data_IF_558761809254
#
_entry.id   IF_558761809254
#
_cell.length_a   1.000
_cell.length_b   1.000
_cell.length_c   1.000
_cell.angle_alpha   90.00
_cell.angle_beta   90.00
_cell.angle_gamma   90.00
#
_symmetry.space_group_name_H-M   'P 1'
#
loop_
_entity.id
_entity.type
_entity.pdbx_description
1 polymer ?
#
# COMPACT_ATOMS: atom_id res chain seq x y z
N UNK A 1 -17.36 14.09 14.32
CA UNK A 1 -18.29 12.94 13.43
C UNK A 1 -17.10 12.56 12.91
N UNK A 2 -17.13 11.03 12.79
CA UNK A 2 -16.26 10.58 11.45
C UNK A 2 -16.75 10.67 10.33
N UNK A 3 -15.87 10.83 9.29
CA UNK A 3 -16.47 11.46 8.17
C UNK A 3 -16.04 10.14 7.37
N UNK A 4 -16.78 10.05 6.57
CA UNK A 4 -17.15 8.97 5.60
C UNK A 4 -15.82 9.29 4.37
N UNK A 5 -15.52 8.31 4.23
CA UNK A 5 -13.85 8.41 3.37
C UNK A 5 -14.08 7.22 1.82
N UNK A 6 -13.62 7.49 1.00
CA UNK A 6 -13.04 6.17 0.11
C UNK A 6 -11.28 6.01 0.14
N UNK A 7 -11.24 4.85 -0.57
CA UNK A 7 -9.63 4.50 -0.80
C UNK A 7 -9.51 4.11 -2.02
N UNK A 8 -8.47 4.52 -3.11
CA UNK A 8 -7.94 4.18 -4.20
C UNK A 8 -6.49 3.10 -3.85
N UNK A 9 -6.88 2.09 -4.60
CA UNK A 9 -6.04 1.10 -3.86
C UNK A 9 -5.34 0.66 -5.31
N UNK A 10 -3.91 0.42 -5.40
CA UNK A 10 -3.06 -0.20 -6.45
C UNK A 10 -2.49 -1.38 -5.85
N UNK A 11 -2.63 -2.67 -6.33
CA UNK A 11 -2.20 -4.16 -5.93
C UNK A 11 -2.96 -4.38 -4.56
N UNK A 12 -4.25 -4.12 -4.54
CA UNK A 12 -5.77 -4.66 -4.34
C UNK A 12 -5.84 -6.44 -4.42
N UNK A 13 -5.58 -6.60 -5.37
CA UNK A 13 -5.67 -8.45 -5.83
C UNK A 13 -4.68 -8.99 -5.23
N UNK A 14 -3.34 -8.56 -4.57
CA UNK A 14 -2.53 -9.40 -4.12
C UNK A 14 -2.65 -9.57 -2.74
N UNK A 15 -1.97 -10.17 -2.25
CA UNK A 15 -2.42 -10.81 -0.59
C UNK A 15 -1.90 -9.84 -0.03
N UNK A 16 -1.42 -8.64 0.50
CA UNK A 16 -1.49 -7.22 1.68
C UNK A 16 -2.29 -6.16 1.04
N UNK A 17 -2.54 -6.49 -0.06
CA UNK A 17 -3.80 -5.21 -0.63
C UNK A 17 -5.18 -6.12 -0.69
N UNK A 18 -5.10 -7.22 -0.97
CA UNK A 18 -6.49 -7.85 -0.77
C UNK A 18 -6.41 -7.98 0.82
N UNK A 19 -5.85 -8.43 1.76
CA UNK A 19 -6.19 -7.71 3.23
C UNK A 19 -6.38 -6.35 3.79
N UNK A 20 -5.82 -5.43 2.96
CA UNK A 20 -6.19 -4.20 3.08
C UNK A 20 -7.23 -3.62 2.98
N UNK A 21 -7.84 -4.33 1.86
CA UNK A 21 -9.38 -4.09 1.32
C UNK A 21 -10.21 -4.62 2.12
N UNK A 22 -10.01 -5.92 2.59
CA UNK A 22 -10.95 -6.53 3.60
C UNK A 22 -11.53 -5.86 4.99
N UNK A 23 -10.25 -4.71 5.56
CA UNK A 23 -10.41 -4.80 7.14
C UNK A 23 -10.70 -2.95 6.53
N UNK A 24 -10.81 -2.38 5.40
CA UNK A 24 -10.91 -1.22 4.77
C UNK A 24 -12.79 -1.64 4.81
N UNK A 25 -13.28 -2.51 4.37
CA UNK A 25 -14.47 -3.09 3.85
C UNK A 25 -15.36 -3.21 5.09
N UNK A 26 -14.58 -3.63 6.28
CA UNK A 26 -14.88 -3.94 7.47
C UNK A 26 -14.96 -2.20 8.05
N UNK A 27 -14.83 -1.30 8.05
CA UNK A 27 -14.96 -0.46 8.79
C UNK A 27 -16.08 0.79 7.88
N UNK A 28 -17.09 0.73 9.18
CA UNK A 28 -18.24 1.75 8.63
C UNK A 28 -17.90 2.88 8.01
N UNK A 29 -17.05 3.70 8.07
CA UNK A 29 -16.55 4.54 7.05
C UNK A 29 -16.29 5.10 6.04
N UNK A 30 -15.76 3.41 5.56
CA UNK A 30 -15.20 3.50 4.02
C UNK A 30 -16.32 3.57 3.34
N UNK A 31 -16.93 4.41 2.69
CA UNK A 31 -18.15 4.28 1.75
C UNK A 31 -17.55 3.02 0.25
N UNK A 32 -16.44 3.23 -0.14
CA UNK A 32 -15.91 2.70 -1.13
C UNK A 32 -14.50 2.38 -1.09
N UNK A 33 -14.29 1.36 -1.77
CA UNK A 33 -12.76 1.04 -2.14
C UNK A 33 -12.69 0.75 -3.70
N UNK A 34 -12.03 2.02 -4.29
CA UNK A 34 -11.72 1.83 -5.65
C UNK A 34 -10.13 0.91 -5.79
N UNK A 35 -10.55 -0.07 -6.51
CA UNK A 35 -8.78 -0.78 -6.85
C UNK A 35 -8.86 -0.71 -8.52
N UNK A 36 -7.61 -0.15 -8.65
CA UNK A 36 -6.92 -0.43 -9.91
C UNK A 36 -6.53 -1.50 -10.44
N UNK A 37 -6.91 -2.86 -11.11
CA UNK A 37 -6.64 -3.57 -11.74
C UNK A 37 -5.89 -3.85 -13.32
N UNK A 38 -5.23 -5.05 -13.28
CA UNK A 38 -4.74 -5.04 -15.11
C UNK A 38 -6.30 -6.01 -15.90
N UNK A 39 -6.83 -6.39 -14.76
CA UNK A 39 -7.54 -7.40 -15.43
C UNK A 39 -9.54 -7.41 -14.54
N UNK A 40 -10.62 -7.43 -15.38
CA UNK A 40 -11.35 -7.54 -14.27
C UNK A 40 -11.22 -8.42 -13.44
N UNK A 41 -12.42 -7.86 -12.14
CA UNK A 41 -12.35 -9.16 -11.10
C UNK A 41 -13.77 -9.35 -10.57
N UNK A 42 -14.16 -10.40 -10.17
CA UNK A 42 -15.98 -10.77 -10.26
C UNK A 42 -16.37 -9.10 -8.61
N UNK A 43 -17.41 -8.95 -9.04
CA UNK A 43 -18.74 -7.85 -8.32
C UNK A 43 -18.58 -7.87 -6.86
N UNK A 44 -18.06 -6.55 -6.18
CA UNK A 44 -18.08 -7.01 -4.65
C UNK A 44 -18.69 -6.03 -4.16
N UNK A 45 -19.82 -6.30 -3.41
CA UNK A 45 -20.31 -4.70 -2.09
C UNK A 45 -19.32 -3.63 -2.10
N UNK A 46 -19.30 -2.41 -2.39
CA UNK A 46 -18.87 -1.44 -1.86
C UNK A 46 -17.10 -1.48 -2.87
N UNK A 47 -17.21 -2.05 -3.59
CA UNK A 47 -15.36 -2.78 -4.42
C UNK A 47 -16.07 -2.15 -5.91
N UNK A 48 -15.68 -1.11 -6.47
CA UNK A 48 -15.37 -0.47 -7.80
C UNK A 48 -14.21 -1.00 -8.53
N UNK A 49 -13.85 -2.07 -9.49
CA UNK A 49 -12.31 -2.55 -10.19
C UNK A 49 -12.38 -1.46 -11.17
N UNK A 50 -11.31 -0.76 -11.76
CA UNK A 50 -11.13 -0.02 -12.61
C UNK A 50 -10.04 -0.31 -13.56
N UNK A 51 -10.05 -1.67 -14.67
CA UNK A 51 -9.34 -1.96 -15.38
C UNK A 51 -8.62 -0.69 -16.33
N UNK A 52 -7.28 -0.56 -15.77
CA UNK A 52 -6.33 0.34 -16.21
C UNK A 52 -5.14 -0.69 -16.51
N UNK A 53 -4.47 -0.19 -17.88
CA UNK A 53 -2.81 -0.55 -18.23
C UNK A 53 -1.92 0.17 -17.31
N UNK A 54 -1.48 -0.53 -16.63
CA UNK A 54 -0.31 -0.04 -15.65
C UNK A 54 0.96 0.27 -16.06
N UNK A 55 1.57 -0.05 -17.77
CA UNK A 55 2.13 0.64 -18.57
C UNK A 55 1.93 0.93 -19.72
N UNK A 56 0.96 1.77 -19.48
CA UNK A 56 1.02 2.88 -20.79
C UNK A 56 1.06 4.05 -19.90
N UNK A 57 1.71 4.97 -21.34
CA UNK A 57 2.69 6.56 -21.30
C UNK A 57 1.19 6.95 -20.20
N UNK A 58 -0.01 6.89 -20.32
CA UNK A 58 -0.81 8.04 -20.28
C UNK A 58 -1.60 7.55 -18.48
N UNK A 59 -0.93 6.50 -18.04
CA UNK A 59 -1.79 5.27 -16.82
C UNK A 59 -1.29 6.72 -15.45
N UNK A 60 -0.27 7.61 -15.40
CA UNK A 60 -1.15 8.85 -14.27
C UNK A 60 -2.13 9.46 -15.10
N UNK A 61 -2.40 9.92 -16.07
CA UNK A 61 -3.43 11.08 -16.14
C UNK A 61 -4.75 10.39 -16.09
N UNK A 62 -4.75 9.32 -16.50
CA UNK A 62 -6.13 8.17 -16.12
C UNK A 62 -6.47 7.87 -14.56
N UNK A 63 -5.36 7.44 -14.12
CA UNK A 63 -5.06 8.01 -12.36
C UNK A 63 -5.64 8.77 -12.10
N UNK A 64 -5.51 9.99 -12.39
CA UNK A 64 -5.61 11.48 -11.71
C UNK A 64 -7.09 11.41 -12.24
N UNK A 65 -7.61 11.46 -13.41
CA UNK A 65 -8.89 11.65 -14.19
C UNK A 65 -9.93 11.04 -13.45
N UNK A 66 -9.47 9.51 -12.71
CA UNK A 66 -10.04 8.65 -11.88
C UNK A 66 -10.19 9.42 -10.53
N UNK A 67 -9.29 9.48 -9.75
CA UNK A 67 -8.91 9.77 -8.70
C UNK A 67 -10.06 11.15 -8.18
N UNK A 68 -9.70 12.43 -9.46
CA UNK A 68 -11.15 13.47 -9.30
C UNK A 68 -12.68 12.80 -9.61
N UNK A 69 -13.13 12.17 -9.86
CA UNK A 69 -14.47 11.59 -9.89
C UNK A 69 -14.54 11.00 -8.42
N UNK A 70 -13.43 10.72 -8.11
CA UNK A 70 -14.11 9.87 -6.48
C UNK A 70 -14.06 11.11 -5.49
N UNK A 71 -13.28 11.86 -5.42
CA UNK A 71 -12.47 13.19 -4.97
C UNK A 71 -13.79 13.74 -4.55
N UNK A 72 -14.28 13.93 -5.73
CA UNK A 72 -15.81 15.20 -5.76
C UNK A 72 -16.95 14.14 -4.62
N UNK A 73 -16.71 13.31 -4.71
CA UNK A 73 -17.72 12.28 -3.59
C UNK A 73 -17.27 12.53 -1.93
N UNK A 74 -16.54 13.16 -1.85
CA UNK A 74 -15.94 13.29 -0.13
C UNK A 74 -14.02 12.89 -0.24
N UNK A 75 -13.93 12.68 0.63
CA UNK A 75 -12.47 12.58 1.08
C UNK A 75 -11.95 10.98 0.48
N UNK A 76 -10.56 11.29 0.17
CA UNK A 76 -10.12 9.71 -0.70
C UNK A 76 -8.45 9.58 0.23
N UNK A 77 -8.31 8.55 0.19
CA UNK A 77 -6.80 8.06 0.55
C UNK A 77 -6.32 7.06 -0.59
N UNK A 78 -5.20 7.25 -0.85
CA UNK A 78 -3.97 6.52 -2.15
C UNK A 78 -3.74 5.62 -1.65
N UNK A 79 -3.08 4.24 -1.88
CA UNK A 79 -2.82 3.30 -1.79
C UNK A 79 -1.89 2.37 -2.19
N UNK A 80 -0.78 2.21 -1.99
CA UNK A 80 0.16 1.39 -3.23
C UNK A 80 0.11 0.19 -2.29
N UNK A 81 -0.31 -1.33 -3.07
CA UNK A 81 -0.02 -2.03 -2.22
C UNK A 81 1.38 -2.96 -3.30
N UNK A 82 1.86 -2.43 -4.32
CA UNK A 82 2.54 -3.37 -5.76
C UNK A 82 3.67 -3.64 -4.87
N UNK A 83 3.88 -4.56 -4.99
CA UNK A 83 5.30 -5.48 -5.09
C UNK A 83 5.44 -6.90 -5.30
N UNK A 84 6.56 -7.15 -5.73
CA UNK A 84 6.93 -8.95 -6.13
C UNK A 84 7.46 -9.77 -5.03
N UNK A 85 7.53 -9.17 -3.52
CA UNK A 85 7.85 -10.49 -2.42
C UNK A 85 8.48 -11.28 -2.47
N UNK A 86 8.43 -12.27 -1.89
CA UNK A 86 9.22 -13.60 -2.22
C UNK A 86 9.58 -13.67 -3.70
N UNK A 87 9.24 -13.45 -4.85
CA UNK A 87 9.79 -13.61 -6.11
C UNK A 87 10.78 -12.30 -6.43
N UNK A 88 11.06 -11.30 -5.55
CA UNK A 88 11.90 -10.07 -6.31
C UNK A 88 13.34 -10.87 -6.93
N UNK A 89 14.01 -12.19 -6.27
CA UNK A 89 15.01 -12.91 -7.11
C UNK A 89 14.96 -13.22 -8.91
N UNK A 90 13.72 -13.41 -8.88
CA UNK A 90 13.49 -13.93 -10.21
C UNK A 90 13.15 -12.93 -11.10
N UNK A 91 13.38 -11.52 -10.71
CA UNK A 91 12.94 -10.26 -11.43
C UNK A 91 14.47 -9.57 -11.60
N UNK A 92 14.42 -9.16 -13.14
CA UNK A 92 15.45 -8.79 -13.10
C UNK A 92 15.56 -6.99 -12.43
N UNK A 93 16.66 -6.49 -12.67
CA UNK A 93 16.35 -4.99 -12.41
C UNK A 93 16.01 -4.01 -12.65
N UNK A 94 16.04 -4.28 -13.84
CA UNK A 94 15.07 -3.06 -14.58
C UNK A 94 14.10 -3.57 -14.46
N UNK A 95 13.45 -4.50 -14.39
CA UNK A 95 11.93 -4.81 -14.51
C UNK A 95 11.14 -4.49 -12.83
N UNK A 96 11.70 -4.87 -11.71
CA UNK A 96 11.78 -4.18 -10.68
C UNK A 96 11.87 -2.66 -10.62
N UNK A 97 12.32 -1.92 -11.00
CA UNK A 97 12.68 -0.22 -11.22
C UNK A 97 11.45 -0.06 -11.99
N UNK A 98 10.87 -1.00 -13.10
CA UNK A 98 9.76 -0.43 -14.36
C UNK A 98 8.58 -0.91 -13.23
N UNK A 99 8.39 -1.84 -12.20
CA UNK A 99 7.29 -1.76 -11.43
C UNK A 99 7.24 -1.09 -10.40
N UNK A 100 8.29 -0.87 -9.51
CA UNK A 100 8.65 -0.53 -8.09
C UNK A 100 8.68 1.34 -8.30
N UNK A 101 9.23 1.83 -8.68
CA UNK A 101 9.38 3.04 -9.09
C UNK A 101 8.64 3.39 -10.54
N UNK A 102 8.32 2.63 -11.69
CA UNK A 102 7.56 3.29 -12.53
C UNK A 102 5.93 3.30 -12.46
N UNK A 103 5.67 2.01 -12.42
CA UNK A 103 4.54 1.86 -11.95
C UNK A 103 3.64 2.63 -10.44
N UNK A 104 4.56 2.44 -9.94
CA UNK A 104 3.88 2.98 -8.41
C UNK A 104 4.20 4.82 -8.51
N UNK A 105 5.00 5.28 -9.00
CA UNK A 105 5.40 6.83 -9.45
C UNK A 105 4.19 7.32 -9.98
N UNK A 106 4.19 6.60 -11.14
CA UNK A 106 3.12 7.33 -12.14
C UNK A 106 1.77 7.31 -11.55
N UNK A 107 1.31 6.02 -10.25
CA UNK A 107 -0.08 5.96 -9.52
C UNK A 107 0.13 7.32 -8.73
N UNK A 108 1.74 7.43 -8.23
CA UNK A 108 1.58 8.45 -6.85
C UNK A 108 1.46 9.88 -7.36
N UNK A 109 1.86 10.12 -8.75
CA UNK A 109 1.62 11.16 -9.19
C UNK A 109 0.32 11.62 -9.77
N UNK A 110 -0.62 10.86 -10.44
CA UNK A 110 -1.82 10.69 -10.66
C UNK A 110 -2.51 11.03 -9.67
N UNK A 111 -2.85 10.16 -8.05
CA UNK A 111 -3.27 10.56 -7.18
C UNK A 111 -3.01 11.92 -6.73
N UNK A 112 -1.92 12.45 -6.33
CA UNK A 112 -1.16 13.36 -6.04
C UNK A 112 -1.99 14.68 -7.24
N UNK A 113 -1.57 14.63 -8.30
CA UNK A 113 -2.36 15.76 -9.39
C UNK A 113 -3.80 15.97 -9.46
N UNK A 114 -4.34 14.83 -8.64
CA UNK A 114 -6.04 14.99 -8.79
C UNK A 114 -6.34 15.80 -7.25
N UNK A 115 -5.66 15.67 -6.44
CA UNK A 115 -5.43 16.38 -4.95
C UNK A 115 -5.62 15.65 -3.91
N UNK A 116 -5.36 14.22 -4.18
CA UNK A 116 -5.57 13.13 -2.83
C UNK A 116 -3.88 13.92 -1.69
N UNK A 117 -4.49 14.24 -0.24
CA UNK A 117 -3.37 14.66 0.36
C UNK A 117 -2.88 13.33 1.08
N UNK A 118 -3.59 12.38 1.30
CA UNK A 118 -3.18 11.24 1.46
C UNK A 118 -2.27 9.91 1.03
N UNK A 119 -0.84 9.65 1.37
CA UNK A 119 -0.90 8.32 0.23
C UNK A 119 -0.42 7.27 1.43
N UNK A 120 -0.79 5.86 1.00
CA UNK A 120 0.18 5.09 2.02
C UNK A 120 0.78 4.00 1.02
N UNK A 121 2.13 3.42 1.49
CA UNK A 121 3.13 3.19 0.51
C UNK A 121 3.73 1.59 1.38
N UNK A 122 3.37 0.42 0.70
CA UNK A 122 3.86 -0.83 0.80
C UNK A 122 5.51 -0.26 0.28
N UNK A 123 6.28 -0.77 1.28
CA UNK A 123 7.89 -0.87 0.81
C UNK A 123 8.45 -2.10 1.39
N UNK A 124 9.42 -2.20 2.38
CA UNK A 124 10.42 -3.16 3.42
C UNK A 124 11.11 -2.98 4.22
N UNK A 125 11.22 -3.92 5.01
CA UNK A 125 11.98 -3.51 6.21
C UNK A 125 13.44 -3.21 5.67
N UNK A 126 14.03 -1.95 6.08
CA UNK A 126 15.49 -1.55 5.87
C UNK A 126 16.07 -0.86 4.16
N UNK A 127 14.10 -0.76 3.60
CA UNK A 127 14.68 0.06 2.24
C UNK A 127 15.67 1.37 2.53
N UNK A 128 16.05 1.25 1.49
CA UNK A 128 17.53 2.43 1.16
C UNK A 128 17.85 2.26 0.33
N UNK A 129 17.51 3.52 -0.63
CA UNK A 129 18.78 3.90 -1.77
C UNK A 129 20.15 3.35 -2.04
N UNK A 130 20.68 3.49 -0.46
CA UNK A 130 22.32 3.36 -0.96
C UNK A 130 22.69 1.62 -0.62
N UNK A 131 21.72 0.92 0.01
CA UNK A 131 21.45 -0.70 -0.04
C UNK A 131 22.44 -1.44 -1.03
N UNK A 132 23.57 -2.06 -0.53
CA UNK A 132 24.19 -3.02 -1.20
C UNK A 132 23.56 -4.00 -2.11
N UNK A 133 22.06 -4.32 -1.27
CA UNK A 133 21.08 -5.86 -1.48
C UNK A 133 19.96 -4.45 -2.68
N UNK A 134 20.03 -5.90 -4.08
CA UNK A 134 19.50 -5.06 -4.85
C UNK A 134 17.73 -4.79 -4.45
N UNK A 135 17.24 -5.67 -4.05
CA UNK A 135 15.73 -5.09 -3.09
C UNK A 135 15.53 -4.45 -2.22
N UNK A 136 16.35 -4.28 -1.24
CA UNK A 136 15.98 -3.37 -0.55
C UNK A 136 16.78 -1.92 -1.09
N UNK A 137 17.68 -1.78 -2.31
CA UNK A 137 17.95 -0.82 -2.78
C UNK A 137 16.52 -0.06 -3.47
N UNK A 138 15.95 -0.97 -4.08
CA UNK A 138 14.81 -0.94 -5.11
C UNK A 138 13.72 -0.12 -4.24
N UNK A 139 13.89 -0.77 -3.17
CA UNK A 139 12.47 0.06 -2.02
C UNK A 139 12.72 1.35 -1.76
N UNK A 140 13.98 0.86 -1.19
CA UNK A 140 14.53 2.62 -0.69
C UNK A 140 14.37 3.73 -2.23
N UNK A 141 14.19 3.54 -3.39
CA UNK A 141 14.76 4.10 -4.99
C UNK A 141 12.53 4.42 -4.75
N UNK A 142 11.84 3.54 -4.81
CA UNK A 142 10.40 3.20 -4.83
C UNK A 142 10.73 4.91 -3.71
N UNK A 143 10.70 4.64 -2.55
CA UNK A 143 9.92 5.85 -0.95
C UNK A 143 10.64 6.63 -1.54
N UNK A 144 11.91 7.15 -1.97
CA UNK A 144 12.18 8.11 -2.68
C UNK A 144 11.53 8.65 -3.70
N UNK A 145 11.14 8.00 -4.46
CA UNK A 145 10.24 8.30 -5.64
C UNK A 145 8.91 8.91 -5.27
N UNK A 146 8.23 8.18 -4.51
CA UNK A 146 6.84 8.97 -3.99
C UNK A 146 7.16 9.79 -2.99
N UNK A 147 8.07 10.09 -1.93
CA UNK A 147 8.37 11.11 -1.09
C UNK A 147 8.52 12.34 -2.23
N UNK A 148 9.38 12.55 -3.56
CA UNK A 148 9.70 13.77 -4.34
C UNK A 148 8.10 14.15 -4.66
N UNK A 149 7.34 13.33 -4.57
CA UNK A 149 4.80 13.56 -5.32
C UNK A 149 5.40 14.59 -4.45
N UNK A 150 5.47 14.88 -2.90
CA UNK A 150 5.02 15.48 -2.17
C UNK A 150 3.82 15.81 -1.50
N UNK A 151 3.42 14.31 -0.85
CA UNK A 151 1.98 14.25 0.01
C UNK A 151 1.95 15.22 0.80
N UNK A 152 0.72 15.83 1.04
CA UNK A 152 0.35 16.39 2.61
C UNK A 152 0.74 15.44 3.87
N UNK A 153 0.06 13.99 3.44
CA UNK A 153 0.36 12.89 4.19
C UNK A 153 1.13 11.90 3.60
N UNK A 154 2.22 11.32 4.14
CA UNK A 154 3.08 10.27 3.69
C UNK A 154 2.89 9.25 4.72
N UNK A 155 2.21 7.78 4.52
CA UNK A 155 2.71 6.86 5.50
C UNK A 155 3.51 5.95 4.59
N UNK A 156 4.96 5.01 5.33
CA UNK A 156 5.15 4.13 4.40
C UNK A 156 5.27 3.02 5.09
N UNK A 157 4.64 1.79 4.83
CA UNK A 157 4.70 0.82 5.72
C UNK A 157 6.23 -0.18 5.01
N UNK A 158 6.86 -0.54 6.47
CA UNK A 158 8.35 -1.32 6.13
C UNK A 158 7.59 -2.19 6.47
N UNK A 159 7.27 -3.57 6.31
CA UNK A 159 7.10 -5.25 6.81
C UNK A 159 8.74 -5.77 7.13
N UNK A 160 8.77 -6.74 7.90
CA UNK A 160 9.75 -7.77 7.59
C UNK A 160 8.99 -9.23 6.88
N UNK A 161 9.57 -10.21 7.15
CA UNK A 161 9.00 -11.11 6.40
C UNK A 161 7.26 -11.08 6.93
N UNK A 162 6.57 -11.18 5.46
CA UNK A 162 4.92 -11.46 5.84
C UNK A 162 4.49 -12.99 5.46
N UNK A 163 4.18 -13.07 6.67
CA UNK A 163 3.36 -14.56 7.03
C UNK A 163 1.64 -14.20 6.78
N UNK A 164 1.48 -15.82 7.22
CA UNK A 164 -0.02 -15.78 6.29
C UNK A 164 -0.76 -15.90 5.35
N UNK A 165 0.34 -16.18 4.30
CA UNK A 165 0.68 -15.64 2.97
C UNK A 165 0.24 -17.43 2.52
N UNK A 166 -0.33 -17.49 1.06
CA UNK A 166 0.17 -18.65 -0.19
C UNK A 166 1.59 -19.02 -0.55
N UNK A 167 2.34 -17.88 -0.59
CA UNK A 167 3.83 -17.45 -0.82
C UNK A 167 4.84 -17.50 0.21
N UNK A 168 4.22 -17.73 1.37
CA UNK A 168 5.49 -17.60 2.68
C UNK A 168 5.38 -19.45 2.96
N UNK A 169 6.53 -20.18 2.66
CA UNK A 169 6.71 -21.71 3.34
C UNK A 169 6.26 -21.28 4.79
N UNK A 170 5.90 -22.36 5.59
CA UNK A 170 5.70 -22.21 7.39
C UNK A 170 7.07 -22.39 7.94
N UNK A 171 7.83 -22.89 7.44
CA UNK A 171 9.57 -22.77 8.16
C UNK A 171 10.05 -21.40 7.78
N UNK A 172 10.00 -20.56 6.85
CA UNK A 172 10.27 -19.62 6.59
C UNK A 172 9.75 -18.49 8.16
N UNK A 173 8.22 -18.32 8.07
CA UNK A 173 7.78 -18.11 9.73
C UNK A 173 8.14 -18.60 10.46
N UNK A 174 7.94 -19.71 10.92
CA UNK A 174 8.97 -20.01 11.76
C UNK A 174 10.73 -19.56 12.12
N UNK A 175 11.36 -19.83 11.14
CA UNK A 175 12.71 -19.17 11.18
C UNK A 175 12.29 -17.50 11.26
N UNK A 176 11.89 -16.91 10.81
CA UNK A 176 11.32 -15.11 10.62
C UNK A 176 10.82 -14.75 12.34
N UNK A 177 10.37 -15.84 12.77
CA UNK A 177 9.71 -15.87 14.20
C UNK A 177 10.80 -15.66 15.32
N UNK A 178 12.17 -16.25 14.91
CA UNK A 178 13.07 -16.15 16.03
C UNK A 178 14.36 -14.72 15.77
N UNK A 179 13.31 -13.89 14.26
CA UNK A 179 14.36 -12.31 14.05
C UNK A 179 13.74 -11.35 14.38
N UNK A 180 14.02 -10.79 16.02
CA UNK A 180 13.96 -9.70 16.80
C UNK A 180 13.67 -8.17 15.96
N UNK A 181 12.80 -7.75 15.93
CA UNK A 181 12.45 -6.10 15.55
C UNK A 181 12.00 -6.44 14.26
N UNK A 182 12.28 -5.07 13.44
CA UNK A 182 11.66 -4.85 12.00
C UNK A 182 11.58 -5.61 10.98
N UNK A 183 12.81 -6.95 11.20
CA UNK A 183 12.81 -7.82 10.16
C UNK A 183 12.18 -9.53 10.63
N UNK A 184 11.77 -9.22 11.87
CA UNK A 184 10.87 -10.76 12.06
C UNK A 184 9.75 -10.63 11.14
N UNK A 185 8.83 -11.50 11.74
CA UNK A 185 7.31 -11.46 11.41
C UNK A 185 6.38 -10.68 11.46
N UNK A 186 5.60 -10.21 10.16
CA UNK A 186 3.99 -9.70 10.63
C UNK A 186 3.05 -10.50 9.44
N UNK A 187 2.19 -10.58 10.21
CA UNK A 187 0.67 -11.38 9.58
C UNK A 187 -0.07 -10.30 8.62
N UNK A 188 0.00 -11.13 7.45
CA UNK A 188 -0.87 -9.88 6.30
C UNK A 188 -2.24 -9.23 6.80
N UNK A 189 -2.51 -9.70 7.35
CA UNK A 189 -4.37 -9.55 8.12
C UNK A 189 -3.73 -7.95 9.17
N UNK A 190 -2.42 -8.41 9.73
CA UNK A 190 -2.36 -7.13 10.76
C UNK A 190 -1.59 -5.94 9.78
N UNK A 191 -1.02 -6.67 8.89
CA UNK A 191 -0.46 -5.21 7.72
C UNK A 191 -1.76 -4.67 7.49
N UNK A 192 -2.36 -5.26 6.70
CA UNK A 192 -3.80 -4.88 6.16
C UNK A 192 -4.30 -4.25 6.98
N UNK A 193 -4.86 -4.29 8.20
CA UNK A 193 -5.23 -3.50 9.52
C UNK A 193 -4.74 -2.67 9.84
N UNK A 194 -3.28 -2.49 9.81
CA UNK A 194 -2.77 -1.23 10.07
C UNK A 194 -2.60 -0.09 8.92
N UNK A 195 -2.90 -0.50 7.53
CA UNK A 195 -2.98 0.71 6.55
C UNK A 195 -4.44 1.22 6.90
N UNK A 196 -5.94 0.38 7.21
CA UNK A 196 -6.63 0.51 7.09
C UNK A 196 -6.63 1.58 8.43
N UNK A 197 -6.12 1.03 9.34
CA UNK A 197 -6.46 2.09 10.50
C UNK A 197 -5.65 3.81 10.26
N UNK A 198 -4.05 3.43 9.12
CA UNK A 198 -3.74 4.92 8.75
C UNK A 198 -4.71 5.80 8.30
N UNK A 199 -5.34 5.03 7.37
CA UNK A 199 -6.28 5.91 6.59
C UNK A 199 -7.77 6.16 7.47
N UNK A 200 -8.20 5.68 8.44
CA UNK A 200 -9.27 5.78 9.23
C UNK A 200 -8.81 7.10 10.06
N UNK A 201 -7.68 6.78 10.44
CA UNK A 201 -7.44 7.71 11.56
C UNK A 201 -6.37 9.29 11.14
N UNK A 202 -5.51 8.63 10.58
CA UNK A 202 -4.21 9.84 10.22
C UNK A 202 -4.35 10.51 9.01
N UNK A 203 -5.38 10.37 8.77
CA UNK A 203 -5.85 11.02 6.93
C UNK A 203 -5.38 12.69 6.78
N UNK A 204 -6.17 13.26 8.06
CA UNK A 204 -5.88 14.77 8.01
C UNK A 204 -4.52 14.82 8.84
N UNK A 205 -3.71 14.08 8.82
CA UNK A 205 -2.32 14.73 9.49
C UNK A 205 -1.53 15.38 8.65
N UNK A 206 -0.42 15.92 8.98
CA UNK A 206 0.67 16.33 7.90
C UNK A 206 1.85 15.51 7.99
N UNK A 207 2.50 15.47 7.01
CA UNK A 207 3.78 14.84 7.24
C UNK A 207 4.19 13.49 7.03
N UNK A 208 5.37 13.05 6.91
CA UNK A 208 5.83 11.79 7.07
C UNK A 208 5.72 10.78 7.89
N UNK A 209 5.40 9.58 7.89
CA UNK A 209 5.90 8.56 8.99
C UNK A 209 6.39 7.04 8.32
N UNK A 210 7.33 6.64 8.84
CA UNK A 210 7.53 5.42 8.40
C UNK A 210 7.18 4.41 10.03
N UNK A 211 6.56 3.30 9.20
CA UNK A 211 5.69 1.99 10.18
C UNK A 211 6.52 0.87 9.84
N UNK A 212 7.41 0.41 10.86
CA UNK A 212 7.91 -0.95 11.25
C UNK A 212 7.13 -1.79 11.45
N UNK A 213 7.83 -3.32 11.97
CA UNK A 213 6.71 -4.00 12.54
C UNK A 213 5.76 -3.44 13.54
N UNK A 214 6.85 -3.36 14.60
CA UNK A 214 6.18 -3.07 15.99
C UNK A 214 5.08 -2.18 15.90
N UNK A 215 5.13 -0.99 14.89
CA UNK A 215 4.28 0.13 15.16
C UNK A 215 2.92 -0.38 14.10
N UNK A 216 3.20 -1.15 13.51
CA UNK A 216 2.46 -1.53 12.48
C UNK A 216 1.25 -2.52 13.24
N UNK A 217 1.87 -3.37 14.38
CA UNK A 217 1.06 -4.30 15.43
C UNK A 217 -0.08 -3.62 16.40
N UNK A 218 1.26 -2.46 16.78
CA UNK A 218 0.52 -1.62 17.93
C UNK A 218 -0.89 -0.76 16.55
N UNK A 219 -0.73 -0.31 16.01
CA UNK A 219 -1.90 0.08 15.23
C UNK A 219 -2.75 -0.41 14.90
N UNK A 220 -2.53 -1.91 14.45
CA UNK A 220 -3.62 -2.50 13.92
C UNK A 220 -4.42 -3.03 15.32
N UNK A 221 -3.71 -3.23 17.00
CA UNK A 221 -4.19 -3.93 17.60
C UNK A 221 -5.23 -3.02 18.49
N UNK A 222 -5.33 -1.39 18.29
CA UNK A 222 -5.80 -0.51 18.58
C UNK A 222 -7.03 -0.40 17.96
N UNK A 223 -6.65 -0.14 16.71
CA UNK A 223 -7.97 -0.27 15.59
C UNK A 223 -9.05 -1.39 15.77
N UNK A 224 -8.71 -2.61 16.56
CA UNK A 224 -9.76 -3.45 16.36
C UNK A 224 -10.20 -3.08 17.81
N UNK A 225 -9.91 -2.15 19.05
CA UNK A 225 -10.46 -1.98 20.23
C UNK A 225 -11.66 -0.59 20.30
N UNK A 226 -11.72 -0.05 18.63
CA UNK A 226 -12.94 0.78 18.92
C UNK A 226 -13.94 0.09 18.50
N UNK A 227 -15.41 -0.02 18.90
CA UNK A 227 -16.72 -0.74 18.97
C UNK A 227 -17.31 0.14 17.87
#
# INVERSE_FOLDING_TARGET
>A
MKQNFAAIILGGTGQVGGAAVAELLATSECREVVMITRKAIAPRSRVRAVVLDTGAADFAERTAALARGVLSQGPVSAVSCVGVGSGSTRWSEEELLRLELGVVGAFARGCHDAGIAQFCLLSAAGGTARSRFRYVRVMGMKEDTVRNVGFARLAIFRPGIIVGNAHTPAWVGWLGSLVPGSFGNIDQRILGRSIAAEIAWHSREAGEITRENAAMKKLAAQFNSVP
#
